data_IF_859090336448
#
_entry.id   IF_859090336448
#
_cell.length_a   1.000
_cell.length_b   1.000
_cell.length_c   1.000
_cell.angle_alpha   90.00
_cell.angle_beta   90.00
_cell.angle_gamma   90.00
#
_symmetry.space_group_name_H-M   'P 1'
#
loop_
_entity.id
_entity.type
_entity.pdbx_description
1 polymer ?
#
# COMPACT_ATOMS: atom_id res chain seq x y z
N UNK A 1 7.36 15.60 3.21
CA UNK A 1 8.14 14.06 3.11
C UNK A 1 8.75 14.50 4.12
N UNK A 2 9.12 13.80 5.20
CA UNK A 2 10.46 14.16 6.24
C UNK A 2 11.72 13.98 4.97
N UNK A 3 12.25 15.03 6.10
CA UNK A 3 13.61 15.72 5.26
C UNK A 3 14.74 14.16 4.85
N UNK A 4 14.73 13.94 6.27
CA UNK A 4 16.17 12.83 6.55
C UNK A 4 15.79 11.77 5.38
N UNK A 5 14.64 11.49 5.43
CA UNK A 5 14.16 10.21 4.56
C UNK A 5 14.26 10.55 3.09
N UNK A 6 13.82 12.07 2.40
CA UNK A 6 14.44 12.44 1.32
C UNK A 6 15.87 11.94 1.04
N UNK A 7 16.66 12.41 2.11
CA UNK A 7 18.52 12.42 1.84
C UNK A 7 18.47 11.13 1.76
N UNK A 8 17.73 9.79 1.91
CA UNK A 8 18.28 8.31 2.26
C UNK A 8 17.68 8.27 0.62
N UNK A 9 16.25 8.47 0.17
CA UNK A 9 15.73 8.20 -0.93
C UNK A 9 16.43 8.82 -2.30
N UNK A 10 17.25 10.25 -2.29
CA UNK A 10 18.06 10.66 -3.34
C UNK A 10 19.45 9.83 -3.53
N UNK A 11 20.36 9.65 -2.33
CA UNK A 11 20.65 8.53 -2.72
C UNK A 11 20.59 7.21 -3.27
N UNK A 12 19.65 6.67 -3.13
CA UNK A 12 18.98 5.63 -3.89
C UNK A 12 18.61 5.53 -5.25
N UNK A 13 17.86 6.71 -5.52
CA UNK A 13 17.53 7.08 -6.46
C UNK A 13 17.84 8.41 -7.60
N UNK A 14 18.73 7.88 -8.21
CA UNK A 14 19.42 9.45 -9.29
C UNK A 14 18.35 9.81 -10.24
N UNK A 15 18.53 11.09 -10.39
CA UNK A 15 17.34 11.95 -11.58
C UNK A 15 17.21 11.13 -12.79
N UNK A 16 16.53 10.57 -13.13
CA UNK A 16 16.30 9.80 -14.55
C UNK A 16 16.90 8.37 -14.73
N UNK A 17 16.99 7.63 -13.27
CA UNK A 17 17.03 6.33 -12.96
C UNK A 17 15.45 6.03 -13.06
N UNK A 18 15.02 5.17 -13.35
CA UNK A 18 13.89 4.25 -13.61
C UNK A 18 14.03 2.79 -13.29
N UNK A 19 15.26 2.25 -12.92
CA UNK A 19 15.50 0.74 -12.78
C UNK A 19 15.87 0.64 -11.21
N UNK A 20 16.17 1.54 -10.43
CA UNK A 20 16.54 1.41 -8.90
C UNK A 20 15.06 1.01 -8.43
N UNK A 21 14.80 -0.28 -7.67
CA UNK A 21 13.80 -0.64 -6.89
C UNK A 21 14.19 -0.20 -5.39
N UNK A 22 12.97 0.61 -4.69
CA UNK A 22 13.03 0.57 -3.66
C UNK A 22 11.95 0.23 -2.53
N UNK A 23 12.02 0.01 -1.22
CA UNK A 23 11.02 -0.73 -0.68
C UNK A 23 9.35 0.29 -0.33
N UNK A 24 8.23 -0.12 -0.83
CA UNK A 24 7.00 0.76 -0.40
C UNK A 24 7.30 0.73 1.48
N UNK A 25 7.62 -0.03 1.88
CA UNK A 25 7.51 -0.17 3.63
C UNK A 25 8.74 0.10 4.05
N UNK A 26 9.69 0.94 4.08
CA UNK A 26 11.03 0.73 4.93
C UNK A 26 11.43 0.80 6.03
N UNK A 27 11.92 -0.35 6.85
CA UNK A 27 11.98 -0.38 8.00
C UNK A 27 11.44 -1.46 8.91
N UNK A 28 11.11 -2.02 8.31
CA UNK A 28 10.60 -3.46 8.87
C UNK A 28 11.80 -4.80 8.81
N UNK A 29 12.42 -5.08 10.00
CA UNK A 29 13.29 -5.85 10.37
C UNK A 29 13.03 -7.73 9.18
N UNK A 30 11.61 -7.69 9.45
CA UNK A 30 11.33 -8.35 8.84
C UNK A 30 10.77 -7.78 7.32
N UNK A 31 11.86 -7.90 5.92
CA UNK A 31 11.44 -7.14 4.84
C UNK A 31 10.36 -8.06 3.64
N UNK A 32 9.16 -8.53 4.41
CA UNK A 32 8.55 -9.14 3.94
C UNK A 32 7.05 -9.88 4.26
N UNK A 33 6.79 -8.72 5.60
CA UNK A 33 5.27 -9.24 6.46
C UNK A 33 4.28 -8.07 5.96
N UNK A 34 3.22 -8.54 5.92
CA UNK A 34 2.42 -8.25 5.68
C UNK A 34 1.81 -7.24 7.61
N UNK A 35 2.03 -6.04 7.70
CA UNK A 35 1.80 -5.60 9.06
C UNK A 35 1.49 -4.21 9.10
N UNK A 36 1.00 -3.37 9.74
CA UNK A 36 0.98 -2.27 10.14
C UNK A 36 1.74 -0.56 9.76
N UNK A 37 3.25 -1.39 10.00
CA UNK A 37 4.06 -0.49 9.78
C UNK A 37 4.37 0.66 8.86
N UNK A 38 3.67 0.00 7.56
CA UNK A 38 3.15 1.23 6.33
C UNK A 38 2.75 2.26 7.11
N UNK A 39 1.34 2.40 7.73
CA UNK A 39 0.85 3.13 8.60
C UNK A 39 1.64 4.09 9.39
N UNK A 40 2.67 3.60 10.33
CA UNK A 40 3.87 4.48 11.36
C UNK A 40 4.70 5.05 10.23
N UNK A 41 5.00 4.66 9.01
CA UNK A 41 5.49 5.40 7.72
C UNK A 41 4.83 6.87 7.40
N UNK A 42 3.51 6.15 6.62
CA UNK A 42 3.04 7.79 6.70
C UNK A 42 2.76 8.41 7.50
N UNK A 43 2.42 8.33 8.97
CA UNK A 43 2.21 9.12 9.86
C UNK A 43 3.52 9.97 9.73
N UNK A 44 4.64 9.50 9.63
CA UNK A 44 6.05 9.82 10.14
C UNK A 44 6.73 10.83 8.56
N UNK A 45 5.61 10.98 7.91
CA UNK A 45 5.75 11.75 6.29
C UNK A 45 6.26 10.79 5.64
N UNK A 46 6.57 9.95 5.61
CA UNK A 46 7.46 8.55 5.11
C UNK A 46 7.05 7.85 4.04
N UNK A 47 5.83 8.07 3.80
CA UNK A 47 4.86 7.63 2.40
C UNK A 47 6.09 7.41 1.39
N UNK A 48 6.35 6.31 0.46
CA UNK A 48 7.46 6.62 -0.96
C UNK A 48 6.11 7.24 -1.84
N UNK A 49 5.02 6.56 -2.27
CA UNK A 49 4.13 7.67 -3.05
C UNK A 49 3.57 8.13 -2.89
N UNK A 50 3.57 9.86 -3.55
CA UNK A 50 2.57 10.71 -3.60
C UNK A 50 0.90 10.55 -3.27
N UNK A 51 0.82 9.27 -3.26
CA UNK A 51 -0.68 8.17 -3.09
C UNK A 51 -0.38 8.42 -2.08
N UNK A 52 0.23 7.57 -1.32
CA UNK A 52 0.64 7.58 0.17
C UNK A 52 0.71 8.37 1.18
N UNK A 53 1.40 9.84 0.54
CA UNK A 53 1.16 11.15 1.29
C UNK A 53 -0.07 11.51 1.39
N UNK A 54 -0.87 11.54 0.23
CA UNK A 54 -2.29 11.67 0.07
C UNK A 54 -3.07 11.73 1.46
N UNK A 55 -2.86 10.31 1.90
CA UNK A 55 -3.64 10.08 3.08
C UNK A 55 -3.58 10.91 4.16
N UNK A 56 -3.16 11.69 4.16
CA UNK A 56 -2.61 12.56 4.91
C UNK A 56 -3.00 13.83 5.40
N UNK A 57 -3.61 14.00 3.75
CA UNK A 57 -4.41 15.39 3.53
C UNK A 57 -5.72 15.47 3.55
N UNK A 58 -6.39 14.08 3.61
CA UNK A 58 -7.95 14.51 3.55
C UNK A 58 -7.93 13.94 5.32
N UNK A 59 -8.78 14.83 5.71
CA UNK A 59 -8.87 14.07 7.24
C UNK A 59 -9.67 13.17 7.73
N UNK A 60 -9.92 12.34 7.13
CA UNK A 60 -10.92 10.92 7.22
C UNK A 60 -9.87 9.57 6.92
N UNK A 61 -8.86 10.05 5.92
CA UNK A 61 -8.08 8.85 5.98
C UNK A 61 -7.34 9.39 6.68
N UNK A 62 -6.82 10.58 7.23
CA UNK A 62 -5.73 10.73 8.31
C UNK A 62 -6.06 10.36 9.52
N UNK A 63 -7.23 10.45 9.89
CA UNK A 63 -7.77 10.23 11.38
C UNK A 63 -7.18 7.83 11.17
N UNK A 64 -7.60 7.77 9.97
CA UNK A 64 -7.24 6.15 9.95
C UNK A 64 -6.02 5.91 9.64
N UNK A 65 -5.01 6.69 9.42
CA UNK A 65 -3.60 6.37 9.38
C UNK A 65 -2.92 6.59 10.88
N UNK A 66 -3.68 7.47 11.32
CA UNK A 66 -3.12 7.96 12.50
C UNK A 66 -3.63 6.84 13.90
N UNK A 67 -4.61 6.59 14.02
CA UNK A 67 -5.65 5.26 14.48
C UNK A 67 -4.44 4.04 14.76
N UNK A 68 -3.96 3.50 13.54
CA UNK A 68 -3.20 2.58 13.29
C UNK A 68 -1.69 2.24 13.62
N UNK A 69 -1.43 3.57 13.88
CA UNK A 69 -0.07 3.54 13.57
C UNK A 69 0.03 3.73 15.54
N UNK A 70 -1.15 4.55 16.01
CA UNK A 70 -1.00 4.58 17.47
C UNK A 70 -1.74 2.88 17.82
N UNK A 71 -2.61 2.10 17.60
CA UNK A 71 -3.08 0.87 18.24
C UNK A 71 -1.92 -0.53 17.63
N UNK A 72 -1.03 -0.20 16.99
CA UNK A 72 -0.48 -0.98 16.70
C UNK A 72 -1.00 -2.24 15.53
N UNK A 73 -1.96 -1.41 14.65
CA UNK A 73 -2.60 -2.11 14.12
C UNK A 73 -3.85 -2.80 14.06
N UNK A 74 -4.61 -2.20 15.51
CA UNK A 74 -5.59 -3.51 16.00
C UNK A 74 -6.71 -3.55 15.48
N UNK A 75 -6.85 -2.82 14.69
CA UNK A 75 -7.94 -3.53 13.41
C UNK A 75 -7.77 -3.27 12.18
N UNK A 76 -6.71 -3.29 11.69
CA UNK A 76 -5.92 -3.33 10.37
C UNK A 76 -6.58 -4.61 9.71
N UNK A 77 -6.10 -5.62 10.03
CA UNK A 77 -6.25 -6.62 9.84
C UNK A 77 -7.20 -7.20 9.70
N UNK A 78 -8.42 -6.69 10.24
CA UNK A 78 -10.25 -7.54 10.17
C UNK A 78 -10.51 -6.27 8.81
N UNK A 79 -10.31 -4.67 9.18
CA UNK A 79 -10.13 -3.90 8.01
C UNK A 79 -9.78 -4.16 6.64
N UNK A 80 -8.76 -4.72 6.09
CA UNK A 80 -8.14 -5.37 5.45
C UNK A 80 -8.92 -6.64 4.51
N UNK A 81 -9.30 -7.73 5.65
CA UNK A 81 -10.16 -8.82 5.01
C UNK A 81 -11.00 -7.95 4.27
N UNK A 82 -12.18 -7.40 4.98
CA UNK A 82 -13.43 -7.19 4.74
C UNK A 82 -12.99 -5.83 3.59
N UNK A 83 -12.45 -5.33 3.40
CA UNK A 83 -12.06 -4.26 2.06
C UNK A 83 -11.59 -5.32 1.34
N UNK A 84 -10.81 -5.88 1.26
CA UNK A 84 -10.34 -7.17 0.37
C UNK A 84 -11.37 -7.89 -0.87
N UNK A 85 -12.31 -8.51 0.39
CA UNK A 85 -12.98 -9.23 0.03
C UNK A 85 -14.44 -8.30 -1.23
N UNK A 86 -14.50 -7.35 -0.23
CA UNK A 86 -15.21 -6.14 -0.98
C UNK A 86 -14.81 -5.71 -2.39
N UNK A 87 -13.62 -5.57 -2.87
CA UNK A 87 -12.86 -4.98 -4.23
C UNK A 87 -12.92 -6.35 -4.99
N UNK A 88 -12.44 -7.48 -4.30
CA UNK A 88 -12.90 -9.28 -4.85
C UNK A 88 -13.85 -9.49 -5.33
N UNK A 89 -15.25 -8.57 -5.35
CA UNK A 89 -16.62 -8.76 -5.92
C UNK A 89 -16.83 -7.68 -6.49
N UNK A 90 -16.16 -6.72 -7.26
CA UNK A 90 -16.09 -5.59 -8.14
C UNK A 90 -15.94 -6.10 -9.64
N UNK A 91 -17.42 -5.56 -9.83
CA UNK A 91 -17.34 -6.21 -11.20
C UNK A 91 -17.52 -6.98 -12.00
N UNK A 92 -17.64 -8.23 -11.12
CA UNK A 92 -17.30 -10.10 -11.63
C UNK A 92 -18.32 -10.34 -12.37
N UNK A 93 -17.70 -11.21 -13.38
CA UNK A 93 -18.31 -12.05 -14.54
C UNK A 93 -19.38 -12.97 -13.54
N UNK A 94 -20.26 -13.18 -14.26
CA UNK A 94 -21.23 -14.71 -12.91
C UNK A 94 -22.08 -15.17 -13.75
N UNK A 95 -22.70 -16.24 -13.32
CA UNK A 95 -23.78 -17.14 -14.16
C UNK A 95 -23.09 -17.69 -15.57
N UNK A 96 -23.52 -17.42 -17.03
CA UNK A 96 -23.18 -17.22 -18.42
C UNK A 96 -22.26 -15.97 -18.79
N UNK A 97 -21.79 -15.21 -17.75
CA UNK A 97 -21.36 -14.49 -18.42
C UNK A 97 -19.35 -14.09 -18.84
N UNK A 98 -18.86 -14.25 -19.64
CA UNK A 98 -17.70 -14.55 -19.61
C UNK A 98 -17.38 -16.16 -19.55
N UNK A 99 -16.05 -16.89 -20.02
CA UNK A 99 -15.79 -18.21 -19.76
C UNK A 99 -14.55 -18.83 -19.08
N UNK A 100 -14.94 -20.18 -18.63
CA UNK A 100 -13.74 -20.79 -17.85
C UNK A 100 -12.62 -20.83 -18.99
N UNK A 101 -11.35 -19.92 -18.82
CA UNK A 101 -10.51 -20.47 -20.18
C UNK A 101 -9.42 -21.36 -19.27
N UNK A 102 -9.08 -21.91 -20.30
CA UNK A 102 -8.43 -23.37 -20.38
C UNK A 102 -6.38 -22.77 -20.23
N UNK A 103 -6.58 -21.46 -20.79
CA UNK A 103 -5.21 -21.34 -20.55
C UNK A 103 -4.65 -19.33 -19.64
N UNK A 104 -4.68 -18.96 -18.88
CA UNK A 104 -5.53 -18.27 -18.46
C UNK A 104 -4.72 -16.38 -19.51
N UNK A 105 -3.88 -16.90 -20.18
CA UNK A 105 -3.12 -15.65 -20.80
C UNK A 105 -3.74 -15.59 -22.23
N UNK A 106 -4.70 -16.51 -22.59
CA UNK A 106 -5.09 -16.63 -24.13
C UNK A 106 -7.01 -16.61 -23.76
N UNK A 107 -7.49 -16.10 -24.71
CA UNK A 107 -8.97 -16.36 -24.81
C UNK A 107 -9.55 -17.77 -25.32
N UNK A 108 -10.44 -18.41 -25.05
CA UNK A 108 -10.76 -19.93 -25.81
C UNK A 108 -10.85 -19.71 -27.04
#
# INVERSE_FOLDING_TARGET
MDPNYIVKLKQKCKPGDTTTLVELDPGNFKFKTFDEAYFTLVAKRRGLLQSDAALLDDPETKAYVFLQAQTHGSTFGEDFAQSMVKMGNALVLTGNQGEIRKHCALVN
#
